data_IF_552457343000
#
_entry.id   IF_552457343000
#
_cell.length_a   1.000
_cell.length_b   1.000
_cell.length_c   1.000
_cell.angle_alpha   90.00
_cell.angle_beta   90.00
_cell.angle_gamma   90.00
#
_symmetry.space_group_name_H-M   'P 1'
#
loop_
_entity.id
_entity.type
_entity.pdbx_description
1 polymer ?
#
# COMPACT_ATOMS: atom_id res chain seq x y z
N UNK A 1 1.99 15.26 -3.94
CA UNK A 1 1.94 14.30 -3.41
C UNK A 1 2.60 13.34 -3.05
N UNK A 2 4.14 13.44 -3.49
CA UNK A 2 4.48 11.88 -2.63
C UNK A 2 5.63 12.80 -1.58
N UNK A 3 5.27 13.85 -0.81
CA UNK A 3 5.87 14.56 -0.21
C UNK A 3 4.64 14.14 1.49
N UNK A 4 3.62 13.47 0.65
CA UNK A 4 2.46 13.66 1.42
C UNK A 4 2.26 12.33 1.77
N UNK A 5 3.03 11.25 1.54
CA UNK A 5 3.10 9.50 1.43
C UNK A 5 4.35 9.50 2.71
N UNK A 6 3.49 8.42 3.46
CA UNK A 6 4.20 8.02 4.69
C UNK A 6 5.79 7.17 4.31
N UNK A 7 6.01 7.12 2.99
CA UNK A 7 7.21 5.94 2.57
C UNK A 7 8.02 7.42 2.10
N UNK A 8 7.36 8.25 1.75
CA UNK A 8 8.13 9.49 1.01
C UNK A 8 8.85 9.41 -0.07
N UNK A 9 8.54 8.67 -0.77
CA UNK A 9 9.14 8.22 -1.91
C UNK A 9 8.18 7.57 -2.86
N UNK A 10 8.76 7.30 -4.54
CA UNK A 10 7.74 6.54 -5.40
C UNK A 10 8.08 5.17 -5.11
N UNK A 11 6.85 4.07 -4.90
CA UNK A 11 7.08 2.61 -5.12
C UNK A 11 7.52 2.21 -6.23
N UNK A 12 8.09 1.29 -6.52
CA UNK A 12 8.44 0.30 -8.04
C UNK A 12 7.31 -0.72 -8.19
N UNK A 13 7.41 -1.07 -9.40
CA UNK A 13 7.10 -2.18 -9.97
C UNK A 13 7.25 -3.35 -9.44
N UNK A 14 8.17 -3.72 -8.98
CA UNK A 14 8.94 -5.29 -8.69
C UNK A 14 8.24 -5.18 -6.77
N UNK A 15 7.97 -3.81 -5.91
CA UNK A 15 7.92 -3.66 -5.04
C UNK A 15 6.02 -4.38 -4.91
N UNK A 16 5.13 -4.05 -5.89
CA UNK A 16 4.37 -4.70 -5.94
C UNK A 16 3.51 -5.82 -6.33
N UNK A 17 5.24 -6.37 -7.49
CA UNK A 17 5.09 -7.58 -7.64
C UNK A 17 5.53 -8.39 -6.26
N UNK A 18 6.50 -7.79 -5.09
CA UNK A 18 6.04 -8.86 -3.96
C UNK A 18 4.95 -8.92 -3.41
N UNK A 19 4.22 -8.48 -3.34
CA UNK A 19 2.41 -8.68 -2.34
C UNK A 19 1.73 -9.81 -3.40
N UNK A 20 1.80 -9.57 -4.93
CA UNK A 20 1.44 -10.64 -5.45
C UNK A 20 2.11 -11.83 -5.64
N UNK A 21 3.31 -11.87 -5.59
CA UNK A 21 4.27 -13.06 -4.73
C UNK A 21 3.62 -13.81 -3.59
N UNK A 22 3.66 -12.54 -2.63
CA UNK A 22 2.82 -13.58 -1.14
C UNK A 22 1.52 -13.83 -1.44
N UNK A 23 0.55 -13.25 -1.83
CA UNK A 23 -1.01 -13.58 -2.31
C UNK A 23 -1.16 -15.14 -2.83
N UNK A 24 -0.06 -14.77 -3.86
CA UNK A 24 -0.43 -16.04 -4.72
C UNK A 24 0.79 -16.98 -4.47
N UNK A 25 1.73 -17.22 -3.50
CA UNK A 25 2.16 -18.21 -2.67
C UNK A 25 1.50 -19.10 -1.88
N UNK A 26 2.07 -19.96 -0.77
CA UNK A 26 1.76 -20.70 -0.28
C UNK A 26 0.87 -20.37 1.08
N UNK A 27 1.85 -19.12 1.57
CA UNK A 27 1.18 -18.21 2.96
C UNK A 27 -0.24 -17.49 2.44
N UNK A 28 -0.74 -17.32 1.12
CA UNK A 28 -1.43 -16.46 1.39
C UNK A 28 -2.80 -17.45 0.44
N UNK A 29 -2.90 -18.74 0.86
CA UNK A 29 -3.78 -19.30 0.76
C UNK A 29 -5.40 -19.41 1.42
N UNK A 30 -5.61 -18.66 2.32
CA UNK A 30 -6.31 -18.09 3.22
C UNK A 30 -7.01 -16.86 3.02
N UNK A 31 -6.25 -15.87 2.46
CA UNK A 31 -6.37 -14.65 2.10
C UNK A 31 -7.72 -14.50 0.86
N UNK A 32 -8.52 -14.18 1.33
CA UNK A 32 -9.77 -14.25 0.34
C UNK A 32 -11.02 -13.04 0.80
N UNK A 33 -11.22 -12.34 -0.51
CA UNK A 33 -12.04 -11.37 -0.57
C UNK A 33 -11.78 -10.41 0.09
N UNK A 34 -10.53 -9.77 0.55
CA UNK A 34 -9.46 -8.40 1.13
C UNK A 34 -8.81 -7.63 -0.27
N UNK A 35 -9.22 -6.37 0.32
CA UNK A 35 -8.26 -5.53 -0.68
C UNK A 35 -7.33 -4.85 0.27
N UNK A 36 -6.07 -5.10 -0.90
CA UNK A 36 -4.58 -4.47 -0.41
C UNK A 36 -4.41 -3.02 -0.86
N UNK A 37 -4.63 -2.05 0.35
CA UNK A 37 -3.46 -0.81 -0.49
C UNK A 37 -2.33 -1.16 -0.29
N UNK A 38 -1.34 -0.78 -1.74
CA UNK A 38 -0.09 -0.54 -1.69
C UNK A 38 0.51 0.61 -2.28
N UNK A 39 -0.26 1.77 -1.56
CA UNK A 39 -0.08 3.25 -2.05
C UNK A 39 1.11 4.28 -1.10
N UNK A 40 2.66 3.67 -0.51
CA UNK A 40 2.84 4.37 0.47
C UNK A 40 2.70 5.12 1.65
N UNK A 41 0.61 4.47 1.96
CA UNK A 41 0.24 5.40 3.35
C UNK A 41 -0.05 6.52 2.58
N UNK A 42 -0.49 6.57 1.00
CA UNK A 42 -1.21 8.21 1.12
C UNK A 42 -2.56 8.05 1.55
N UNK A 43 -3.30 7.21 1.69
CA UNK A 43 -4.66 6.74 1.39
C UNK A 43 -4.71 6.76 3.06
N UNK A 44 -3.90 6.48 4.22
CA UNK A 44 -3.74 6.27 5.61
C UNK A 44 -3.67 8.03 5.79
N UNK A 45 -2.59 8.30 5.51
CA UNK A 45 -2.28 10.15 5.72
C UNK A 45 -3.54 10.78 5.02
N UNK A 46 -3.99 10.40 4.16
CA UNK A 46 -5.37 11.21 4.30
C UNK A 46 -6.69 11.15 4.27
N UNK A 47 -7.01 9.69 5.51
CA UNK A 47 -8.03 9.57 5.92
C UNK A 47 -8.09 10.06 7.56
N UNK A 48 -6.66 9.62 7.89
CA UNK A 48 -6.67 9.60 9.18
C UNK A 48 -5.32 10.68 9.86
N UNK A 49 -4.33 10.80 8.94
CA UNK A 49 -2.96 12.11 9.23
C UNK A 49 -4.06 13.39 8.86
N UNK A 50 -2.88 13.99 8.76
CA UNK A 50 -2.76 15.43 8.76
C UNK A 50 -2.91 15.80 6.65
N UNK A 51 -2.99 14.91 6.05
CA UNK A 51 -3.21 15.45 4.65
C UNK A 51 -4.32 15.51 4.15
N UNK A 52 -5.20 14.78 4.86
CA UNK A 52 -6.66 15.40 4.42
C UNK A 52 -7.27 16.46 4.92
N UNK A 53 -6.63 17.23 6.04
CA UNK A 53 -6.70 18.43 6.99
C UNK A 53 -6.63 19.53 6.77
N UNK A 54 -5.86 19.72 5.25
CA UNK A 54 -5.52 20.92 4.84
C UNK A 54 -6.49 21.54 3.66
#
# INVERSE_FOLDING_TARGET
MIDGCAAGRAGTADELAQVAALLMGPDGGFISGSDFLVDGGVTAAWRFGDLGRR
#
